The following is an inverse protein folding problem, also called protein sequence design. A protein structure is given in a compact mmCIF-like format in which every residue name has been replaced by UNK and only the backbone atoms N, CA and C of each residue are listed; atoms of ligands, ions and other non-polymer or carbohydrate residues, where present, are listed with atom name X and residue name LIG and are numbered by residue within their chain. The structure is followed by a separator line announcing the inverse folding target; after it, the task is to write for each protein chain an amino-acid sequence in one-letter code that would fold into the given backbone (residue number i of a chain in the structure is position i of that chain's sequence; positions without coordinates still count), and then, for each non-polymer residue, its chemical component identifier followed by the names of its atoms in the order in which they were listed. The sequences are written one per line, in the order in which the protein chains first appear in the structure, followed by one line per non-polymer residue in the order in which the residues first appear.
data_IF_583024037711
#
_entry.id   IF_583024037711
#
_cell.length_a   1.000
_cell.length_b   1.000
_cell.length_c   1.000
_cell.angle_alpha   90.00
_cell.angle_beta   90.00
_cell.angle_gamma   90.00
#
_symmetry.space_group_name_H-M   'P 1'
#
loop_
_entity.id
_entity.type
_entity.pdbx_description
1 polymer ?
#
# COMPACT_ATOMS: atom_id res chain seq x y z
N UNK A 1 0.12 -28.64 13.69
CA UNK A 1 -1.41 -28.32 13.03
C UNK A 1 -1.68 -29.64 12.30
N UNK A 2 -2.77 -30.37 12.72
CA UNK A 2 -3.13 -31.86 12.19
C UNK A 2 -4.37 -31.99 10.77
N UNK A 3 -4.82 -30.54 10.43
CA UNK A 3 -5.56 -30.45 9.49
C UNK A 3 -5.34 -30.50 7.95
N UNK A 4 -5.67 -30.87 7.08
CA UNK A 4 -5.19 -30.25 5.24
C UNK A 4 -4.81 -29.12 5.44
N UNK A 5 -3.35 -29.20 4.42
CA UNK A 5 -3.41 -27.21 4.01
C UNK A 5 -3.39 -27.52 2.46
N UNK A 6 -4.64 -27.61 2.25
CA UNK A 6 -4.72 -27.39 0.50
C UNK A 6 -4.17 -26.35 -0.36
N UNK A 7 -3.50 -26.42 -1.19
CA UNK A 7 -3.10 -25.40 -2.40
C UNK A 7 -3.43 -25.41 -3.65
N UNK A 8 -3.95 -23.97 -3.52
CA UNK A 8 -4.64 -24.08 -5.19
C UNK A 8 -3.45 -23.42 -5.70
N UNK A 9 -4.00 -23.48 -7.09
CA UNK A 9 -2.78 -23.30 -8.21
C UNK A 9 -3.78 -22.61 -9.39
N UNK A 10 -3.18 -21.45 -9.87
CA UNK A 10 -3.50 -20.52 -10.53
C UNK A 10 -2.42 -20.82 -12.06
N UNK A 11 -3.57 -20.42 -13.51
CA UNK A 11 -2.70 -20.45 -15.12
C UNK A 11 -2.61 -18.89 -15.29
N UNK A 12 -2.32 -18.78 -16.33
CA UNK A 12 -2.16 -17.38 -16.98
C UNK A 12 -2.74 -16.53 -16.96
N UNK A 13 -4.23 -16.86 -16.73
CA UNK A 13 -5.37 -15.75 -16.77
C UNK A 13 -5.58 -15.07 -15.68
N UNK A 14 -4.76 -15.47 -14.19
CA UNK A 14 -4.58 -14.77 -12.79
C UNK A 14 -4.21 -13.34 -12.91
N UNK A 15 -4.32 -12.19 -13.48
CA UNK A 15 -3.91 -11.63 -14.05
C UNK A 15 -3.56 -10.53 -12.82
N UNK A 16 -3.98 -10.33 -12.12
CA UNK A 16 -4.05 -9.25 -10.95
C UNK A 16 -2.85 -10.04 -9.81
N UNK A 17 -3.30 -11.49 -9.38
CA UNK A 17 -1.76 -12.04 -8.47
C UNK A 17 -0.93 -11.92 -9.39
N UNK A 18 -1.08 -12.22 -10.73
CA UNK A 18 0.31 -12.28 -10.77
C UNK A 18 0.79 -11.22 -11.25
N UNK A 19 0.59 -10.04 -11.23
CA UNK A 19 0.94 -8.68 -11.70
C UNK A 19 1.44 -7.81 -10.21
N UNK A 20 0.63 -8.45 -9.14
CA UNK A 20 1.21 -7.90 -8.01
C UNK A 20 2.86 -8.76 -7.61
N UNK A 21 2.45 -10.06 -7.80
CA UNK A 21 3.97 -10.93 -7.90
C UNK A 21 5.45 -10.48 -8.31
N UNK A 22 4.66 -10.03 -9.93
CA UNK A 22 5.97 -9.23 -10.91
C UNK A 22 6.16 -7.86 -9.62
N UNK A 23 5.78 -6.94 -9.60
CA UNK A 23 5.53 -6.04 -9.06
C UNK A 23 6.60 -6.16 -7.71
N UNK A 24 6.21 -7.00 -7.02
CA UNK A 24 6.85 -7.13 -5.61
C UNK A 24 8.39 -7.79 -5.48
N UNK A 25 8.45 -8.59 -6.69
CA UNK A 25 9.78 -9.15 -7.14
C UNK A 25 10.80 -8.14 -7.59
N UNK A 26 10.37 -7.18 -8.99
CA UNK A 26 10.63 -6.17 -9.33
C UNK A 26 11.28 -4.93 -8.09
N UNK A 27 10.57 -4.67 -7.68
CA UNK A 27 10.63 -3.92 -6.38
C UNK A 27 11.69 -4.55 -5.32
N UNK A 28 11.78 -5.59 -5.00
CA UNK A 28 12.30 -6.18 -4.31
C UNK A 28 14.00 -6.66 -5.09
N UNK A 29 14.03 -6.85 -6.69
CA UNK A 29 15.52 -6.66 -7.22
C UNK A 29 16.37 -5.09 -6.63
N UNK A 30 15.67 -4.06 -6.92
CA UNK A 30 15.83 -2.55 -6.51
C UNK A 30 16.62 -2.83 -5.63
N UNK A 31 15.92 -2.57 -4.17
CA UNK A 31 16.05 -2.98 -3.06
C UNK A 31 17.52 -3.46 -3.02
N UNK A 32 17.66 -4.98 -3.46
CA UNK A 32 18.88 -6.15 -3.48
C UNK A 32 19.71 -6.06 -4.52
N UNK A 33 19.92 -4.47 -5.09
CA UNK A 33 21.04 -4.83 -5.99
C UNK A 33 22.10 -4.90 -5.69
N UNK A 34 22.54 -4.75 -4.60
CA UNK A 34 24.17 -4.64 -3.94
C UNK A 34 24.36 -6.12 -3.96
N UNK A 35 23.60 -7.20 -3.69
CA UNK A 35 23.62 -8.56 -3.60
C UNK A 35 23.10 -9.08 -5.40
N UNK A 36 24.01 -8.93 -6.08
CA UNK A 36 23.62 -8.93 -7.73
C UNK A 36 23.07 -10.56 -8.23
N UNK A 37 23.65 -11.22 -7.58
CA UNK A 37 22.81 -12.62 -7.73
C UNK A 37 21.28 -12.82 -7.31
N UNK A 38 21.46 -12.35 -6.79
CA UNK A 38 19.50 -12.39 -5.97
C UNK A 38 19.40 -11.33 -6.57
N UNK A 39 19.37 -10.06 -6.89
CA UNK A 39 18.83 -9.14 -7.43
C UNK A 39 18.35 -9.65 -8.93
N UNK A 40 19.11 -10.03 -9.85
CA UNK A 40 18.91 -11.10 -10.88
C UNK A 40 17.96 -11.84 -10.93
N UNK A 41 18.26 -12.96 -10.19
CA UNK A 41 17.08 -13.74 -10.33
C UNK A 41 15.65 -13.23 -9.64
N UNK A 42 15.49 -12.34 -8.99
CA UNK A 42 14.04 -11.39 -8.57
C UNK A 42 13.76 -11.18 -10.25
N UNK A 43 14.25 -10.55 -11.16
CA UNK A 43 14.40 -9.75 -12.15
C UNK A 43 14.02 -10.72 -13.20
N UNK A 44 14.67 -11.74 -13.63
CA UNK A 44 14.45 -12.89 -14.06
C UNK A 44 13.23 -13.57 -14.26
N UNK A 45 12.60 -13.98 -12.57
CA UNK A 45 11.06 -14.41 -12.10
C UNK A 45 10.64 -13.57 -12.80
N UNK A 46 10.38 -12.06 -12.18
CA UNK A 46 9.41 -11.30 -12.76
C UNK A 46 8.73 -11.35 -14.35
N UNK A 47 10.14 -11.14 -15.10
CA UNK A 47 10.09 -11.19 -16.24
C UNK A 47 9.50 -12.42 -16.89
N UNK A 48 9.64 -13.91 -16.51
CA UNK A 48 9.19 -14.90 -17.01
C UNK A 48 7.40 -14.89 -16.75
N UNK A 49 7.19 -14.22 -15.46
CA UNK A 49 5.93 -14.53 -14.69
C UNK A 49 4.93 -13.51 -15.79
N UNK A 50 5.57 -11.80 -16.00
CA UNK A 50 4.69 -11.18 -16.57
C UNK A 50 4.54 -11.38 -18.09
N UNK A 51 5.54 -12.10 -18.85
CA UNK A 51 5.65 -12.83 -20.03
C UNK A 51 4.42 -14.05 -20.11
N UNK A 52 4.27 -14.15 -19.17
CA UNK A 52 3.17 -15.34 -19.45
C UNK A 52 1.96 -15.03 -19.49
N UNK A 53 1.10 -13.56 -18.56
CA UNK A 53 0.30 -13.26 -17.49
C UNK A 53 -0.06 -11.67 -18.69
N UNK A 54 1.15 -11.34 -19.16
CA UNK A 54 0.75 -9.40 -19.13
C UNK A 54 1.04 -9.40 -20.77
N UNK A 55 1.79 -10.57 -21.79
CA UNK A 55 2.18 -9.99 -23.14
C UNK A 55 0.88 -9.50 -23.74
N UNK A 56 1.03 -9.11 -24.74
CA UNK A 56 -0.23 -8.11 -25.06
C UNK A 56 -1.02 -9.36 -25.62
N UNK A 57 -0.57 -11.09 -26.28
CA UNK A 57 -1.26 -11.77 -27.09
C UNK A 57 -2.08 -12.69 -26.18
N UNK A 58 -1.83 -12.52 -24.77
CA UNK A 58 -2.60 -13.08 -23.57
C UNK A 58 -3.64 -12.46 -23.06
N UNK A 59 -3.42 -10.91 -23.22
CA UNK A 59 -4.30 -10.13 -22.47
C UNK A 59 -5.71 -10.18 -22.52
N UNK A 60 -6.17 -10.27 -23.57
CA UNK A 60 -7.21 -10.67 -24.00
C UNK A 60 -8.10 -11.67 -22.95
N UNK A 61 -7.38 -12.70 -22.18
CA UNK A 61 -7.89 -13.80 -21.63
C UNK A 61 -7.24 -13.18 -20.11
N UNK A 62 -7.03 -12.21 -19.82
CA UNK A 62 -6.96 -11.37 -18.30
C UNK A 62 -8.00 -11.83 -17.54
N UNK A 63 -7.97 -11.86 -16.43
CA UNK A 63 -9.22 -12.26 -15.74
C UNK A 63 -8.51 -12.09 -14.03
N UNK A 64 -9.53 -12.06 -12.86
CA UNK A 64 -9.22 -11.47 -11.68
C UNK A 64 -8.96 -13.00 -10.97
N UNK A 65 -7.83 -13.25 -10.49
CA UNK A 65 -8.06 -14.83 -9.83
C UNK A 65 -8.56 -15.62 -8.98
N UNK A 66 -9.64 -14.67 -8.16
CA UNK A 66 -10.79 -14.89 -7.79
C UNK A 66 -11.95 -15.38 -8.38
N UNK A 67 -11.40 -15.06 -9.85
CA UNK A 67 -13.17 -15.34 -10.87
C UNK A 67 -13.06 -17.13 -11.00
N UNK A 68 -11.17 -17.83 -10.82
CA UNK A 68 -10.85 -18.88 -11.45
C UNK A 68 -11.04 -19.99 -10.41
N UNK A 69 -11.67 -20.81 -10.10
CA UNK A 69 -12.37 -21.84 -8.88
C UNK A 69 -11.10 -22.44 -8.40
N UNK A 70 -10.18 -23.00 -9.10
CA UNK A 70 -9.09 -23.76 -8.77
C UNK A 70 -7.85 -23.04 -7.81
N UNK A 71 -7.94 -21.48 -8.02
CA UNK A 71 -7.00 -20.30 -7.82
C UNK A 71 -7.70 -20.26 -6.71
N UNK A 72 -8.65 -19.08 -6.63
CA UNK A 72 -9.06 -18.29 -6.12
C UNK A 72 -10.15 -18.17 -5.59
N UNK A 73 -11.11 -19.34 -5.64
CA UNK A 73 -12.30 -19.49 -5.28
C UNK A 73 -12.45 -19.47 -3.76
N UNK A 74 -11.86 -20.24 -3.32
CA UNK A 74 -11.69 -19.82 -1.99
C UNK A 74 -11.73 -18.71 -0.92
N UNK A 75 -10.49 -17.87 -1.65
CA UNK A 75 -10.25 -16.73 -1.63
C UNK A 75 -11.12 -15.85 -2.11
N UNK A 76 -12.35 -15.87 -2.48
CA UNK A 76 -13.10 -15.20 -3.30
C UNK A 76 -13.92 -14.53 -2.06
N UNK A 77 -14.47 -15.28 -1.00
CA UNK A 77 -14.95 -14.45 0.43
C UNK A 77 -13.72 -14.03 1.69
N UNK A 78 -12.28 -13.75 0.89
CA UNK A 78 -11.54 -12.99 1.89
C UNK A 78 -10.65 -11.75 1.36
N UNK A 79 -10.57 -12.07 0.26
CA UNK A 79 -9.83 -11.42 -0.59
C UNK A 79 -10.33 -11.56 -2.26
N UNK A 80 -11.59 -10.85 -1.98
CA UNK A 80 -12.45 -10.50 -3.69
C UNK A 80 -11.13 -9.80 -4.51
N UNK A 81 -10.89 -9.69 -5.26
CA UNK A 81 -10.67 -9.11 -6.33
C UNK A 81 -11.54 -8.00 -7.34
N UNK A 82 -11.39 -6.68 -7.31
CA UNK A 82 -12.45 -5.95 -8.10
C UNK A 82 -11.78 -5.82 -9.27
N UNK A 83 -10.76 -5.87 -9.60
CA UNK A 83 -10.24 -5.43 -10.62
C UNK A 83 -8.60 -6.45 -11.41
N UNK A 84 -8.01 -6.38 -12.43
CA UNK A 84 -6.66 -6.58 -12.66
C UNK A 84 -5.81 -4.91 -13.73
N UNK A 85 -6.56 -4.35 -14.11
CA UNK A 85 -6.03 -3.69 -14.46
C UNK A 85 -4.39 -2.54 -14.51
N UNK A 86 -5.27 -2.04 -12.92
CA UNK A 86 -4.23 -1.63 -11.92
C UNK A 86 -3.28 -2.18 -11.76
N UNK A 87 -3.50 -3.70 -11.76
CA UNK A 87 -2.24 -4.58 -10.82
C UNK A 87 -1.23 -4.85 -12.10
N UNK A 88 -1.73 -5.30 -13.71
CA UNK A 88 -0.80 -5.10 -14.42
C UNK A 88 -0.35 -4.20 -14.98
N UNK A 89 -0.59 -2.78 -14.85
CA UNK A 89 0.49 -1.23 -15.16
C UNK A 89 1.20 -1.24 -13.95
N UNK A 90 0.84 -1.65 -12.32
CA UNK A 90 1.55 -1.35 -11.87
C UNK A 90 2.70 -2.61 -11.63
N UNK A 91 2.87 -3.64 -12.23
CA UNK A 91 3.88 -4.80 -12.57
C UNK A 91 4.85 -4.12 -13.67
N UNK A 92 4.15 -3.60 -14.79
CA UNK A 92 4.94 -2.92 -15.98
C UNK A 92 5.63 -1.62 -15.26
N UNK A 93 4.85 -0.97 -14.11
CA UNK A 93 5.91 0.04 -13.81
C UNK A 93 7.28 -0.23 -12.97
N UNK A 94 6.80 -1.13 -11.89
CA UNK A 94 8.03 -1.76 -11.49
C UNK A 94 8.49 -2.39 -12.23
N UNK A 95 8.41 -3.47 -13.40
CA UNK A 95 9.53 -4.20 -14.23
C UNK A 95 10.31 -2.87 -14.56
N UNK A 96 9.59 -1.98 -15.58
CA UNK A 96 10.60 -0.99 -15.95
C UNK A 96 11.84 -0.71 -15.01
N UNK A 97 10.91 0.19 -13.86
CA UNK A 97 12.51 0.48 -13.03
C UNK A 97 13.19 -0.39 -12.76
N UNK A 98 13.15 -1.62 -13.01
CA UNK A 98 13.86 -3.07 -12.23
C UNK A 98 14.81 -3.29 -13.28
N UNK A 99 14.01 -2.91 -14.74
CA UNK A 99 15.12 -3.40 -15.67
C UNK A 99 15.69 -2.22 -16.52
N UNK A 100 14.70 -1.05 -16.51
CA UNK A 100 15.23 0.01 -17.77
C UNK A 100 14.39 -0.44 -19.04
N UNK A 101 13.81 -1.16 -19.47
CA UNK A 101 13.41 -1.75 -20.52
C UNK A 101 12.07 -1.07 -20.96
N UNK A 102 12.30 0.02 -22.11
CA UNK A 102 10.84 0.88 -22.25
C UNK A 102 9.82 -0.12 -22.87
N UNK A 103 9.66 -0.90 -22.88
CA UNK A 103 8.58 -2.41 -23.39
C UNK A 103 7.84 -2.13 -22.23
N UNK A 104 7.77 -2.28 -21.36
CA UNK A 104 7.12 -2.19 -19.73
C UNK A 104 6.69 -0.69 -19.81
N UNK A 105 7.05 0.64 -19.65
CA UNK A 105 6.44 1.79 -19.67
C UNK A 105 5.62 1.73 -20.95
N UNK A 106 5.91 1.39 -21.99
CA UNK A 106 5.26 1.77 -22.66
C UNK A 106 3.70 0.75 -22.40
N UNK A 107 3.64 -0.29 -22.51
CA UNK A 107 2.12 -1.06 -21.79
C UNK A 107 2.01 -0.30 -20.66
N UNK A 108 2.73 0.14 -19.24
CA UNK A 108 2.05 0.66 -18.42
C UNK A 108 1.32 2.04 -18.76
N UNK A 109 1.91 3.07 -19.86
CA UNK A 109 1.36 4.37 -20.12
C UNK A 109 0.49 4.15 -21.15
N UNK A 110 0.48 3.17 -21.84
CA UNK A 110 -0.57 3.04 -23.00
C UNK A 110 -2.06 2.21 -22.14
N UNK A 111 -1.94 1.85 -21.20
CA UNK A 111 -2.95 0.92 -20.53
C UNK A 111 -3.81 1.93 -19.08
N UNK A 112 -2.56 2.81 -18.53
CA UNK A 112 -3.16 3.33 -17.77
C UNK A 112 -4.43 4.02 -17.75
N UNK A 113 -4.96 4.71 -18.53
CA UNK A 113 -6.03 5.35 -18.79
C UNK A 113 -7.22 4.70 -18.64
N UNK A 114 -7.09 3.35 -19.42
CA UNK A 114 -8.15 1.95 -18.98
C UNK A 114 -8.23 1.20 -18.01
N UNK A 115 -6.64 1.52 -17.13
CA UNK A 115 -7.12 0.97 -15.51
C UNK A 115 -8.00 1.98 -15.27
N UNK A 116 -7.73 3.46 -15.20
CA UNK A 116 -8.69 4.68 -14.31
C UNK A 116 -10.07 4.16 -14.59
N UNK A 117 -10.25 3.76 -15.98
CA UNK A 117 -11.91 3.85 -16.09
C UNK A 117 -12.41 2.36 -15.40
N UNK A 118 -11.56 1.67 -15.46
CA UNK A 118 -12.09 0.13 -14.80
C UNK A 118 -12.38 0.13 -13.24
N UNK A 119 -11.69 1.39 -12.81
CA UNK A 119 -11.93 1.84 -11.11
C UNK A 119 -12.99 1.84 -10.28
N UNK A 120 -13.10 0.66 -9.58
CA UNK A 120 -14.76 1.16 -8.87
C UNK A 120 -15.06 2.25 -8.13
N UNK A 121 -15.93 2.46 -8.11
CA UNK A 121 -16.66 3.79 -6.68
C UNK A 121 -15.98 3.58 -5.42
N UNK A 122 -15.58 2.21 -5.19
CA UNK A 122 -15.49 1.95 -4.01
C UNK A 122 -13.92 1.68 -3.42
N UNK A 123 -13.41 1.67 -4.31
CA UNK A 123 -11.68 1.96 -4.84
C UNK A 123 -11.14 2.90 -4.91
N UNK A 124 -11.86 3.81 -5.60
CA UNK A 124 -11.64 5.32 -6.33
C UNK A 124 -10.78 6.14 -4.81
N UNK A 125 -9.81 6.25 -5.22
CA UNK A 125 -8.73 7.63 -4.24
C UNK A 125 -8.18 6.61 -3.29
N UNK A 126 -7.97 5.14 -3.23
CA UNK A 126 -7.87 4.35 -1.81
C UNK A 126 -6.06 4.01 -2.28
N UNK A 127 -4.98 3.34 -1.65
CA UNK A 127 -4.13 2.62 -2.20
C UNK A 127 -4.41 1.91 -0.95
N UNK A 128 -4.27 0.39 -1.73
CA UNK A 128 -4.59 -0.61 -0.40
C UNK A 128 -4.28 -2.38 -1.20
N UNK A 129 -4.22 -3.26 -0.63
CA UNK A 129 -4.09 -4.24 -1.16
C UNK A 129 -4.72 -4.80 -2.72
N UNK A 130 -5.77 -4.26 -2.84
CA UNK A 130 -6.60 -4.32 -4.02
C UNK A 130 -6.75 -3.51 -5.31
N UNK A 131 -6.22 -2.21 -5.24
CA UNK A 131 -5.95 -1.19 -5.93
C UNK A 131 -4.78 -0.58 -5.66
N UNK A 132 -4.05 -0.28 -6.93
CA UNK A 132 -2.97 -0.13 -7.20
C UNK A 132 -2.69 1.61 -7.94
N UNK A 133 -4.37 2.09 -8.55
CA UNK A 133 -4.30 3.26 -9.22
C UNK A 133 -3.21 4.68 -8.39
N UNK A 134 -4.12 4.66 -7.31
CA UNK A 134 -3.40 6.25 -6.28
C UNK A 134 -1.94 6.22 -6.67
N UNK A 135 -1.53 4.91 -6.01
CA UNK A 135 0.29 4.48 -6.16
C UNK A 135 0.39 4.65 -7.42
N UNK A 136 0.40 4.19 -8.58
CA UNK A 136 0.71 4.71 -9.86
C UNK A 136 0.63 5.53 -10.29
N UNK A 137 -0.47 6.71 -9.82
CA UNK A 137 -0.24 8.11 -9.97
C UNK A 137 0.72 8.76 -9.73
N UNK A 138 1.00 8.55 -8.24
CA UNK A 138 1.94 8.99 -7.32
C UNK A 138 3.42 8.24 -7.87
N UNK A 139 3.57 7.26 -8.61
CA UNK A 139 4.63 6.82 -9.29
C UNK A 139 5.16 7.76 -10.46
N UNK A 140 3.88 7.84 -11.32
CA UNK A 140 3.98 7.97 -12.91
C UNK A 140 4.53 9.83 -12.52
N UNK A 141 3.87 10.27 -11.93
CA UNK A 141 4.22 11.95 -11.35
C UNK A 141 5.93 12.48 -11.18
N UNK A 142 5.95 10.80 -9.97
CA UNK A 142 8.07 10.72 -9.70
C UNK A 142 8.59 10.70 -10.89
N UNK A 143 8.30 9.87 -11.63
CA UNK A 143 8.70 9.68 -13.08
C UNK A 143 9.04 10.89 -13.88
N UNK A 144 7.85 11.50 -14.10
CA UNK A 144 7.62 13.12 -14.93
C UNK A 144 8.65 14.09 -13.83
N UNK A 145 8.50 13.94 -12.86
CA UNK A 145 9.21 15.46 -12.23
C UNK A 145 10.72 15.19 -12.21
N UNK A 146 11.00 14.10 -11.97
CA UNK A 146 12.82 13.30 -11.98
C UNK A 146 13.31 12.89 -12.87
N UNK A 147 12.70 12.65 -13.76
CA UNK A 147 12.95 11.19 -14.64
C UNK A 147 12.08 11.36 -16.36
N UNK A 148 11.63 13.05 -16.21
CA UNK A 148 10.93 12.89 -17.78
C UNK A 148 11.55 12.53 -19.06
N UNK A 149 10.87 11.81 -19.37
CA UNK A 149 11.21 10.88 -20.42
C UNK A 149 10.56 11.40 -21.84
N UNK A 150 9.92 12.12 -22.03
CA UNK A 150 8.94 13.10 -22.94
C UNK A 150 8.04 11.60 -23.59
N UNK A 151 8.41 12.12 -25.11
CA UNK A 151 7.40 11.11 -26.30
C UNK A 151 8.07 9.52 -26.41
N UNK A 152 6.84 8.87 -25.93
CA UNK A 152 5.31 9.00 -26.40
C UNK A 152 4.70 9.40 -24.68
N UNK A 153 5.25 9.34 -23.69
CA UNK A 153 4.91 8.83 -22.31
C UNK A 153 4.08 10.23 -21.54
N UNK A 154 4.24 11.37 -22.19
CA UNK A 154 3.95 12.71 -21.69
C UNK A 154 2.19 12.53 -21.19
N UNK A 155 1.53 12.08 -22.19
CA UNK A 155 -0.13 12.11 -21.90
C UNK A 155 0.13 11.54 -20.95
N UNK A 156 0.20 10.18 -20.51
CA UNK A 156 0.14 9.30 -19.47
C UNK A 156 0.88 10.00 -17.87
N UNK A 157 2.10 10.64 -18.02
CA UNK A 157 2.41 11.24 -17.08
C UNK A 157 1.92 12.85 -16.84
N UNK A 158 1.19 12.96 -17.60
CA UNK A 158 0.46 14.89 -17.61
C UNK A 158 -0.74 13.46 -16.87
N UNK A 159 -1.69 13.04 -17.10
CA UNK A 159 -2.82 12.83 -16.45
C UNK A 159 -2.33 12.03 -15.18
N UNK A 160 -1.19 11.17 -14.78
CA UNK A 160 -0.80 10.62 -13.80
C UNK A 160 -1.01 11.93 -12.79
N UNK A 161 0.19 13.18 -13.22
CA UNK A 161 0.30 14.38 -12.36
C UNK A 161 -1.45 14.74 -11.80
N UNK A 162 -1.83 14.97 -12.81
CA UNK A 162 -3.18 15.72 -12.39
C UNK A 162 -4.10 14.61 -11.30
N UNK A 163 -3.90 13.70 -11.50
CA UNK A 163 -4.83 12.57 -10.73
C UNK A 163 -4.15 12.64 -9.11
N UNK A 164 -3.30 12.68 -9.10
CA UNK A 164 -2.20 12.90 -7.99
C UNK A 164 -2.55 14.28 -7.16
N UNK A 165 -2.55 15.53 -7.86
CA UNK A 165 -3.25 16.79 -7.00
C UNK A 165 -4.10 16.16 -6.63
N UNK A 166 -5.57 15.71 -7.89
CA UNK A 166 -6.83 15.77 -7.00
C UNK A 166 -6.82 14.59 -6.02
N UNK A 167 -5.85 13.74 -6.12
CA UNK A 167 -5.85 12.21 -4.30
C UNK A 167 -5.66 13.64 -3.41
N UNK A 168 -4.03 14.54 -3.80
CA UNK A 168 -4.25 15.11 -2.34
C UNK A 168 -5.38 16.02 -1.85
N UNK A 169 -5.76 16.75 -2.90
CA UNK A 169 -6.73 17.92 -2.64
C UNK A 169 -8.39 17.08 -1.83
N UNK A 170 -8.64 16.15 -2.48
CA UNK A 170 -9.49 14.75 -1.65
C UNK A 170 -9.41 14.58 -0.35
N UNK A 171 -7.97 14.06 0.05
CA UNK A 171 -7.41 13.80 1.51
C UNK A 171 -7.78 15.48 2.27
N UNK A 172 -7.28 16.61 1.71
CA UNK A 172 -7.71 17.52 2.45
C UNK A 172 -9.03 17.96 2.75
N UNK A 173 -9.56 17.80 1.80
CA UNK A 173 -11.10 18.18 1.94
C UNK A 173 -11.90 17.88 2.39
N UNK A 174 -12.35 17.46 3.42
CA UNK A 174 -14.30 17.41 4.11
C UNK A 174 -15.19 17.19 3.16
N UNK A 175 -14.87 17.39 1.56
CA UNK A 175 -16.36 17.37 1.06
C UNK A 175 -15.86 16.03 0.01
N UNK A 176 -15.36 15.67 0.31
CA UNK A 176 -14.56 14.27 -0.67
C UNK A 176 -14.40 13.06 0.54
N UNK A 177 -13.65 13.48 1.60
CA UNK A 177 -13.85 12.70 2.65
C UNK A 177 -14.34 12.83 3.94
N UNK A 178 -14.81 11.91 4.37
CA UNK A 178 -15.38 12.52 6.17
C UNK A 178 -14.01 11.90 6.88
N UNK A 179 -14.00 12.50 8.07
CA UNK A 179 -13.41 12.47 8.92
C UNK A 179 -14.07 11.63 10.62
N UNK A 180 -13.82 10.61 10.99
CA UNK A 180 -14.01 10.46 12.79
C UNK A 180 -13.64 11.83 13.28
N UNK A 181 -14.84 12.36 14.66
CA UNK A 181 -14.94 13.29 15.45
C UNK A 181 -12.82 13.66 16.17
N UNK A 182 -12.40 12.58 16.20
CA UNK A 182 -11.15 12.75 16.91
C UNK A 182 -9.76 12.70 15.11
N UNK A 183 -10.24 12.55 14.23
CA UNK A 183 -9.50 13.48 12.59
C UNK A 183 -9.08 12.26 12.21
N UNK A 184 -9.18 11.30 12.14
CA UNK A 184 -9.43 10.19 11.54
C UNK A 184 -9.62 10.23 9.94
N UNK A 185 -9.01 10.27 8.70
CA UNK A 185 -9.74 10.02 7.60
C UNK A 185 -10.79 8.77 7.50
N UNK A 186 -11.63 8.81 7.07
CA UNK A 186 -12.55 7.55 6.57
C UNK A 186 -12.42 7.25 5.11
N UNK A 187 -11.62 6.84 4.53
CA UNK A 187 -11.36 6.71 2.83
C UNK A 187 -12.73 5.24 2.32
N UNK A 188 -12.84 4.40 3.52
CA UNK A 188 -13.57 3.40 2.99
C UNK A 188 -14.94 3.27 4.23
N UNK A 189 -15.90 3.99 3.96
CA UNK A 189 -16.71 3.69 5.57
C UNK A 189 -17.84 2.56 5.69
N UNK A 190 -17.68 2.24 6.62
CA UNK A 190 -18.44 0.45 6.76
C UNK A 190 -17.69 -0.60 6.06
N UNK A 191 -16.56 -0.48 5.42
CA UNK A 191 -15.37 -1.87 5.56
C UNK A 191 -14.88 -1.14 7.14
N UNK A 192 -14.06 -2.42 7.15
CA UNK A 192 -13.06 -3.02 8.31
C UNK A 192 -11.74 -2.41 8.14
N UNK A 193 -11.39 -2.12 9.19
CA UNK A 193 -9.46 -2.04 9.03
C UNK A 193 -9.63 -0.43 8.48
N UNK A 194 -9.77 0.58 9.20
CA UNK A 194 -9.63 2.05 8.29
C UNK A 194 -8.21 2.74 8.85
N UNK A 195 -7.70 1.86 9.60
CA UNK A 195 -6.21 2.25 9.51
C UNK A 195 -5.60 2.45 8.90
N UNK A 196 -5.76 1.07 7.94
CA UNK A 196 -4.52 0.60 6.98
C UNK A 196 -4.74 1.94 5.68
N UNK A 197 -6.28 2.29 5.52
CA UNK A 197 -6.21 3.09 4.77
C UNK A 197 -5.85 4.39 4.99
N UNK A 198 -5.89 4.80 6.35
CA UNK A 198 -5.41 6.25 6.85
C UNK A 198 -3.64 6.32 6.41
N UNK A 199 -3.20 4.78 6.78
CA UNK A 199 -1.43 4.88 6.89
C UNK A 199 -1.08 5.08 5.66
N UNK A 200 -1.55 4.79 4.17
CA UNK A 200 -1.61 4.86 3.34
C UNK A 200 -1.78 5.88 2.42
N UNK A 201 -2.75 6.71 2.97
CA UNK A 201 -3.05 8.29 2.49
C UNK A 201 -2.15 8.93 3.16
N UNK A 202 -1.63 8.74 4.37
CA UNK A 202 -0.30 9.73 5.02
C UNK A 202 1.32 9.11 4.06
N UNK A 203 1.13 7.98 4.12
CA UNK A 203 2.46 7.91 3.22
C UNK A 203 2.49 8.60 1.87
N UNK A 204 1.22 8.32 1.15
CA UNK A 204 1.43 9.30 -0.51
C UNK A 204 0.99 10.59 -0.18
N UNK A 205 0.81 10.89 0.81
CA UNK A 205 0.77 12.78 0.72
C UNK A 205 2.06 13.18 1.81
N UNK A 206 2.63 12.48 2.22
CA UNK A 206 4.31 12.91 2.83
C UNK A 206 5.20 12.81 1.27
N UNK A 207 4.91 11.24 0.81
CA UNK A 207 5.74 11.25 -0.36
C UNK A 207 5.49 12.09 -1.50
N UNK A 208 4.13 12.83 -1.79
CA UNK A 208 3.92 13.76 -2.76
C UNK A 208 4.55 15.01 -2.07
N UNK A 209 4.22 15.52 -1.03
CA UNK A 209 4.96 16.44 -0.16
C UNK A 209 6.46 16.61 -0.45
N UNK A 210 7.25 15.37 -0.30
CA UNK A 210 8.38 15.53 -0.82
C UNK A 210 9.06 15.75 -2.23
N UNK A 211 8.31 15.03 -3.08
CA UNK A 211 8.93 15.63 -4.43
C UNK A 211 8.63 17.01 -4.30
N UNK A 212 7.28 17.71 -4.24
CA UNK A 212 7.13 18.81 -4.14
C UNK A 212 7.99 20.03 -3.71
N UNK A 213 8.60 19.80 -2.53
CA UNK A 213 9.60 20.04 -1.94
C UNK A 213 11.07 20.55 -2.26
N UNK A 214 11.46 19.02 -3.18
CA UNK A 214 13.09 18.62 -4.09
C UNK A 214 12.60 19.66 -5.37
N UNK A 215 11.36 19.57 -5.62
CA UNK A 215 10.70 20.43 -7.19
C UNK A 215 10.82 22.12 -6.66
N UNK A 216 11.02 22.82 -5.28
CA UNK A 216 10.80 23.97 -5.04
C UNK A 216 9.51 24.47 -5.10
N UNK A 217 8.28 23.80 -5.10
CA UNK A 217 7.12 24.21 -5.65
C UNK A 217 6.27 24.31 -4.48
N UNK A 218 5.55 25.41 -4.32
CA UNK A 218 4.79 25.91 -3.07
C UNK A 218 3.51 25.33 -2.30
N UNK A 219 2.83 25.31 -3.71
CA UNK A 219 0.99 24.95 -3.54
C UNK A 219 0.93 24.58 -4.92
N UNK A 220 0.02 24.07 -5.21
CA UNK A 220 -0.79 23.96 -6.44
C UNK A 220 -2.40 23.79 -6.09
N UNK A 221 -3.32 24.26 -7.22
CA UNK A 221 -4.82 24.35 -7.24
C UNK A 221 -5.42 23.43 -7.50
N UNK A 222 -6.31 22.84 -6.97
CA UNK A 222 -7.30 22.16 -6.79
C UNK A 222 -8.44 22.97 -7.74
N UNK A 223 -9.49 22.47 -8.03
CA UNK A 223 -10.50 23.27 -8.86
C UNK A 223 -11.37 23.76 -7.96
N UNK A 224 -11.64 23.82 -6.97
CA UNK A 224 -12.15 24.96 -5.95
C UNK A 224 -11.37 25.55 -4.61
N UNK A 225 -10.48 24.65 -4.26
CA UNK A 225 -9.30 24.91 -2.86
C UNK A 225 -7.64 25.30 -3.64
N UNK A 226 -7.15 25.26 -3.11
CA UNK A 226 -6.04 24.92 -3.03
C UNK A 226 -4.87 23.97 -1.92
N UNK A 227 -3.88 23.50 -2.22
CA UNK A 227 -3.26 22.53 -0.83
C UNK A 227 -1.60 23.62 -0.59
N UNK A 228 -1.26 23.86 0.56
CA UNK A 228 -0.05 24.31 0.55
C UNK A 228 0.86 22.73 1.14
N UNK A 229 2.11 22.79 0.99
CA UNK A 229 3.33 22.07 1.30
C UNK A 229 2.81 21.35 3.14
N UNK A 230 2.18 22.90 3.52
CA UNK A 230 2.21 22.52 5.03
C UNK A 230 1.16 21.85 5.42
N UNK A 231 0.03 22.04 4.67
CA UNK A 231 -1.41 21.13 4.37
C UNK A 231 -1.00 19.69 4.74
N UNK A 232 -0.30 19.49 3.50
CA UNK A 232 0.11 17.86 3.53
C UNK A 232 1.35 17.21 4.53
N UNK A 233 1.83 18.09 4.51
CA UNK A 233 2.58 17.66 5.91
C UNK A 233 1.89 17.72 7.35
N UNK A 234 1.19 18.51 7.76
CA UNK A 234 0.17 18.49 8.62
C UNK A 234 -0.96 17.08 8.80
N UNK A 235 -1.65 17.44 7.34
CA UNK A 235 -2.69 15.84 7.09
C UNK A 235 -1.92 14.78 7.30
N UNK A 236 -0.54 14.33 6.91
CA UNK A 236 0.28 12.86 6.80
C UNK A 236 0.38 12.55 8.07
N UNK A 237 1.29 13.75 9.12
CA UNK A 237 1.70 13.83 10.37
C UNK A 237 0.15 12.98 10.83
N UNK A 238 -0.92 13.77 11.32
CA UNK A 238 -2.16 13.70 11.78
C UNK A 238 -2.53 12.24 12.00
N UNK A 239 -2.51 11.72 11.13
CA UNK A 239 -3.24 10.71 10.64
C UNK A 239 -1.66 8.87 11.20
N UNK A 240 -0.81 9.42 11.21
CA UNK A 240 -0.11 8.78 11.65
C UNK A 240 -0.14 9.04 13.45
N UNK A 241 0.36 10.24 14.05
CA UNK A 241 0.08 10.65 15.56
C UNK A 241 -1.47 9.55 16.00
N UNK A 242 -2.61 9.99 15.15
CA UNK A 242 -3.56 9.13 15.78
C UNK A 242 -3.23 7.53 15.68
N UNK A 243 -2.97 7.22 14.61
CA UNK A 243 -2.54 5.76 14.88
C UNK A 243 -1.57 5.77 16.18
N UNK A 244 -0.59 6.16 16.29
CA UNK A 244 0.37 5.90 17.57
C UNK A 244 -0.27 6.53 19.10
N UNK A 245 -1.31 7.80 19.05
CA UNK A 245 -1.83 7.56 20.25
C UNK A 245 -2.42 8.78 20.53
N UNK A 246 -2.62 9.95 19.42
CA UNK A 246 -3.23 11.28 19.56
C UNK A 246 -4.58 10.94 18.75
N UNK A 247 -5.58 10.03 19.64
CA UNK A 247 -6.80 10.07 19.37
C UNK A 247 -7.75 10.07 20.42
N UNK A 248 -9.17 10.23 20.59
CA UNK A 248 -9.50 10.17 21.56
C UNK A 248 -9.80 9.28 22.41
N UNK A 249 -9.20 7.85 22.60
CA UNK A 249 -9.20 7.25 23.41
C UNK A 249 -7.95 7.16 24.01
N UNK A 250 -6.81 7.83 23.76
CA UNK A 250 -5.61 8.21 23.95
C UNK A 250 -4.56 7.01 24.06
N UNK A 251 -4.45 6.17 23.01
CA UNK A 251 -4.10 4.83 23.03
C UNK A 251 -3.15 4.23 21.22
N UNK A 252 -2.55 4.09 21.22
CA UNK A 252 -1.65 3.23 20.62
C UNK A 252 -2.57 2.18 19.96
N UNK A 253 -2.98 2.44 17.99
CA UNK A 253 -3.04 0.84 17.78
C UNK A 253 -2.07 0.33 17.69
N UNK A 254 -0.85 0.58 17.82
CA UNK A 254 0.42 -0.08 17.07
C UNK A 254 0.91 -1.14 18.70
N UNK A 255 0.47 -2.25 18.87
CA UNK A 255 0.76 -3.24 19.68
C UNK A 255 2.31 -3.15 20.23
N UNK A 256 2.19 -2.83 21.71
CA UNK A 256 3.69 -2.69 22.59
C UNK A 256 4.40 -0.85 21.58
N UNK A 257 3.77 0.03 21.46
CA UNK A 257 3.93 1.05 21.59
C UNK A 257 3.43 1.98 22.28
N UNK A 258 3.93 3.32 22.88
CA UNK A 258 3.43 3.83 24.51
C UNK A 258 3.06 3.17 25.20
N UNK A 259 2.41 3.93 25.95
CA UNK A 259 2.30 3.37 27.46
C UNK A 259 0.86 2.53 27.72
N UNK A 260 -0.15 2.91 26.58
CA UNK A 260 -1.65 2.42 26.76
C UNK A 260 -1.66 1.52 24.95
N UNK A 261 -1.92 0.47 24.60
CA UNK A 261 -1.90 -0.18 23.53
C UNK A 261 -2.90 -1.65 23.78
N UNK A 262 -3.88 -2.56 22.56
CA UNK A 262 -4.48 -3.29 22.23
C UNK A 262 -3.74 -4.72 22.78
N UNK A 263 -4.43 -5.20 23.94
CA UNK A 263 -3.98 -6.05 24.98
C UNK A 263 -4.85 -7.48 24.26
N UNK A 264 -5.75 -7.43 23.62
CA UNK A 264 -6.48 -8.61 23.33
C UNK A 264 -7.00 -8.48 21.74
N UNK A 265 -5.59 -8.43 21.24
CA UNK A 265 -5.99 -8.46 19.61
C UNK A 265 -5.76 -9.78 19.31
N UNK A 266 -7.54 -10.15 17.59
CA UNK A 266 -7.25 -11.09 17.13
C UNK A 266 -6.43 -11.59 16.57
N UNK A 267 -5.30 -12.69 17.15
CA UNK A 267 -4.25 -13.40 16.58
C UNK A 267 -3.74 -14.32 17.24
N UNK A 268 -4.39 -15.95 16.46
CA UNK A 268 -3.85 -17.35 17.37
C UNK A 268 -2.51 -17.15 18.13
N UNK A 269 -1.68 -17.01 17.55
CA UNK A 269 -0.23 -17.10 18.04
C UNK A 269 0.19 -16.20 19.29
N UNK A 270 -0.75 -14.90 19.17
CA UNK A 270 -0.31 -13.80 20.00
C UNK A 270 -1.36 -14.54 21.96
N UNK A 271 -2.62 -15.14 21.30
CA UNK A 271 -3.66 -15.45 22.28
C UNK A 271 -3.13 -16.93 22.85
N UNK A 272 -2.66 -17.55 22.26
CA UNK A 272 -2.21 -19.33 22.84
C UNK A 272 -1.29 -19.17 23.46
N UNK A 273 -0.77 -19.02 24.86
CA UNK A 273 0.59 -19.47 25.70
C UNK A 273 1.48 -20.61 24.81
N UNK A 274 2.75 -19.89 24.61
CA UNK A 274 3.75 -21.09 24.47
C UNK A 274 4.59 -21.91 25.55
N UNK A 275 3.50 -23.10 25.67
CA UNK A 275 3.78 -23.64 26.90
C UNK A 275 4.06 -25.34 26.23
N UNK A 276 4.76 -25.45 24.95
CA UNK A 276 5.08 -26.39 24.52
C UNK A 276 4.07 -27.75 23.94
N UNK A 277 2.69 -27.32 24.26
CA UNK A 277 1.78 -28.15 24.31
C UNK A 277 1.11 -27.88 23.11
N UNK A 278 0.26 -29.38 22.60
CA UNK A 278 -0.01 -28.79 21.25
C UNK A 278 -1.54 -28.52 21.81
N UNK A 279 -2.23 -27.67 20.97
CA UNK A 279 -3.59 -27.21 21.22
C UNK A 279 -3.95 -27.30 19.59
N UNK A 280 -5.32 -28.06 19.63
CA UNK A 280 -6.32 -27.79 18.61
C UNK A 280 -7.10 -27.02 17.87
N UNK A 281 -7.75 -26.68 16.83
CA UNK A 281 -8.16 -25.31 16.54
C UNK A 281 -9.52 -25.61 17.34
N UNK A 282 -10.25 -26.65 18.15
CA UNK A 282 -11.36 -26.35 18.64
C UNK A 282 -10.90 -25.86 20.47
N UNK A 283 -9.88 -26.41 20.68
CA UNK A 283 -9.30 -25.40 21.96
C UNK A 283 -9.51 -23.97 21.96
N UNK A 284 -8.43 -23.56 20.81
CA UNK A 284 -8.50 -21.78 20.58
C UNK A 284 -9.92 -21.54 20.97
N UNK A 285 -11.01 -22.03 20.59
CA UNK A 285 -12.09 -21.21 21.46
C UNK A 285 -12.17 -20.56 22.59
N UNK A 286 -11.71 -21.10 23.63
CA UNK A 286 -11.00 -20.98 24.79
C UNK A 286 -10.21 -19.42 24.99
N UNK A 287 -9.45 -19.32 24.08
CA UNK A 287 -8.15 -18.44 24.52
C UNK A 287 -9.17 -16.83 23.16
N UNK A 288 -10.04 -17.42 22.58
CA UNK A 288 -10.69 -16.52 21.30
C UNK A 288 -11.63 -15.88 22.69
N UNK A 289 -12.39 -16.29 23.62
CA UNK A 289 -13.29 -15.69 24.33
C UNK A 289 -12.87 -15.18 26.13
N UNK A 290 -11.51 -16.09 25.81
CA UNK A 290 -10.37 -15.41 27.34
C UNK A 290 -10.84 -14.08 27.36
N UNK A 291 -10.89 -13.36 28.48
CA UNK A 291 -11.00 -11.87 29.15
C UNK A 291 -9.36 -11.79 29.28
N UNK A 292 -8.27 -12.64 29.45
CA UNK A 292 -6.80 -12.17 29.25
C UNK A 292 -6.45 -11.78 28.01
N UNK A 293 -5.51 -10.65 28.67
CA UNK A 293 -4.48 -10.52 27.92
C UNK A 293 -4.10 -11.67 27.26
N UNK A 294 -3.82 -11.20 25.71
CA UNK A 294 -2.87 -11.73 24.96
C UNK A 294 -1.51 -12.27 25.68
N UNK A 295 -1.04 -13.76 25.90
CA UNK A 295 0.16 -13.96 26.67
C UNK A 295 1.39 -13.52 26.05
N UNK A 296 1.17 -13.78 24.36
CA UNK A 296 2.73 -13.19 23.67
C UNK A 296 2.15 -11.82 23.03
N UNK A 297 3.01 -11.08 23.36
CA UNK A 297 2.85 -9.88 22.70
C UNK A 297 3.15 -9.79 21.01
N UNK A 298 2.08 -9.32 20.24
CA UNK A 298 2.67 -9.31 18.82
C UNK A 298 3.01 -7.77 18.55
N UNK A 299 4.27 -7.74 18.68
CA UNK A 299 4.87 -6.38 18.41
C UNK A 299 4.89 -5.64 17.49
N UNK A 300 4.67 -4.57 16.86
CA UNK A 300 4.42 -3.52 15.96
C UNK A 300 3.00 -4.11 15.33
N UNK A 301 2.52 -4.95 15.22
CA UNK A 301 1.06 -5.02 14.53
C UNK A 301 0.37 -3.69 15.04
N UNK A 302 -0.04 -3.27 13.53
CA UNK A 302 -1.30 -2.66 13.74
C UNK A 302 -2.76 -3.05 14.28
N UNK A 303 -3.49 -3.17 15.01
CA UNK A 303 -5.01 -3.53 14.69
C UNK A 303 -5.66 -2.54 13.15
N UNK A 304 -7.24 -3.19 13.28
CA UNK A 304 -7.71 -2.78 12.53
C UNK A 304 -8.38 -1.23 12.59
N UNK A 305 -8.63 -1.34 13.91
CA UNK A 305 -8.93 0.21 14.74
C UNK A 305 -10.37 0.45 15.02
N UNK A 306 -10.40 1.96 15.35
CA UNK A 306 -11.96 2.31 15.74
C UNK A 306 -12.51 2.20 14.66
N UNK A 307 -14.23 2.57 15.38
CA UNK A 307 -15.37 2.98 14.35
C UNK A 307 -15.01 4.25 13.73
N UNK A 308 -16.92 4.92 12.75
CA UNK A 308 -16.33 6.19 12.59
C UNK A 308 -16.90 6.81 13.51
N UNK A 309 -16.89 6.61 14.93
CA UNK A 309 -16.72 7.40 16.27
C UNK A 309 -15.97 7.77 16.96
N UNK A 310 -14.94 6.93 16.76
CA UNK A 310 -13.48 7.09 17.26
C UNK A 310 -13.90 6.01 18.65
N UNK A 311 -14.90 5.23 18.40
CA UNK A 311 -15.55 4.18 19.19
C UNK A 311 -14.45 3.09 18.78
N UNK A 312 -13.84 2.18 19.76
CA UNK A 312 -12.77 0.97 19.94
C UNK A 312 -12.72 0.30 21.24
N UNK A 313 -13.30 -1.29 20.47
CA UNK A 313 -12.94 -2.37 21.47
C UNK A 313 -11.81 -3.07 21.58
N UNK A 314 -10.81 -3.34 22.70
CA UNK A 314 -10.19 -4.23 22.93
C UNK A 314 -10.16 -5.46 23.52
N UNK A 315 -11.15 -6.35 22.56
CA UNK A 315 -11.99 -7.57 21.97
C UNK A 315 -11.05 -8.55 21.28
N UNK A 316 -10.88 -9.68 21.84
CA UNK A 316 -10.58 -10.74 20.92
C UNK A 316 -11.14 -11.44 19.74
N UNK A 317 -12.43 -11.31 19.82
CA UNK A 317 -13.92 -11.73 19.08
C UNK A 317 -14.37 -10.39 18.05
N UNK A 318 -13.84 -9.48 18.41
CA UNK A 318 -13.96 -8.12 17.54
C UNK A 318 -13.20 -7.76 16.59
N UNK A 319 -13.18 -8.55 15.10
CA UNK A 319 -11.91 -8.41 14.28
C UNK A 319 -12.46 -7.65 13.75
N UNK A 320 -13.19 -6.20 13.49
CA UNK A 320 -13.10 -5.25 13.20
C UNK A 320 -12.57 -4.56 13.55
N UNK A 321 -12.41 -4.45 14.55
CA UNK A 321 -11.27 -3.65 15.29
C UNK A 321 -10.19 -4.19 15.79
N UNK A 322 -10.08 -5.26 16.20
CA UNK A 322 -8.49 -5.64 17.13
C UNK A 322 -7.78 -7.34 16.21
N UNK A 323 -8.43 -6.94 14.67
CA UNK A 323 -7.77 -8.01 13.88
C UNK A 323 -6.39 -7.26 12.83
N UNK A 324 -5.33 -7.76 13.28
CA UNK A 324 -4.15 -7.18 12.44
C UNK A 324 -4.27 -7.73 11.35
N UNK A 325 -3.36 -7.00 10.07
CA UNK A 325 -3.17 -7.46 8.51
C UNK A 325 -1.90 -6.82 8.60
N UNK A 326 -1.12 -8.20 7.80
CA UNK A 326 -0.29 -7.89 6.96
C UNK A 326 -0.19 -6.39 5.89
N UNK A 327 -1.13 -6.55 4.66
CA UNK A 327 -1.27 -5.47 4.43
C UNK A 327 -1.41 -3.69 5.04
N UNK A 328 -2.36 -4.23 6.06
CA UNK A 328 -2.50 -2.69 7.06
C UNK A 328 -1.46 -2.00 7.70
N UNK A 329 -0.09 -3.29 7.82
CA UNK A 329 1.28 -3.18 7.82
C UNK A 329 2.39 -2.66 7.12
N UNK A 330 2.18 -2.96 6.19
CA UNK A 330 3.10 -2.58 5.12
C UNK A 330 2.72 -0.81 5.18
N UNK A 331 1.47 -0.47 4.63
CA UNK A 331 1.27 0.53 4.90
C UNK A 331 1.73 1.68 6.36
N UNK A 332 1.44 0.99 7.13
CA UNK A 332 2.38 1.91 8.32
C UNK A 332 3.58 1.90 8.27
N UNK A 333 4.30 0.73 8.29
CA UNK A 333 5.56 0.65 7.47
C UNK A 333 6.13 1.92 6.98
N UNK A 334 5.53 1.97 5.42
CA UNK A 334 6.02 2.74 4.23
C UNK A 334 5.55 4.34 4.95
N UNK A 335 4.52 4.54 5.98
CA UNK A 335 4.54 5.85 6.17
C UNK A 335 5.40 6.26 7.06
N UNK A 336 5.80 5.47 8.12
CA UNK A 336 6.55 5.47 9.37
C UNK A 336 8.22 6.28 8.98
N UNK A 337 8.49 5.24 7.62
CA UNK A 337 9.73 5.67 7.10
C UNK A 337 9.74 7.09 6.47
N UNK A 338 8.73 6.66 5.86
CA UNK A 338 8.11 8.84 5.02
C UNK A 338 8.54 9.78 6.28
N UNK A 339 8.08 9.59 7.16
CA UNK A 339 7.97 10.56 8.31
C UNK A 339 9.28 10.66 9.18
N UNK A 340 10.56 9.26 8.95
CA UNK A 340 11.58 9.39 9.11
C UNK A 340 12.69 10.18 8.71
N UNK A 341 13.24 11.41 9.23
CA UNK A 341 14.04 12.07 8.36
C UNK A 341 15.43 11.57 8.88
N UNK A 342 16.32 11.46 8.15
CA UNK A 342 17.75 11.15 8.40
C UNK A 342 18.47 12.13 9.18
N UNK A 343 19.23 11.94 9.56
CA UNK A 343 20.28 12.35 10.45
C UNK A 343 20.96 13.50 9.62
N UNK A 344 21.32 14.61 9.66
CA UNK A 344 21.56 15.71 8.67
C UNK A 344 23.06 14.95 8.37
N UNK A 345 23.43 15.13 7.08
CA UNK A 345 24.93 15.08 6.96
C UNK A 345 25.51 16.19 6.77
N UNK A 346 26.56 16.72 7.40
CA UNK A 346 27.09 17.94 7.13
C UNK A 346 27.57 18.45 5.47
N UNK A 347 27.93 17.36 4.88
CA UNK A 347 28.19 17.15 3.48
C UNK A 347 27.21 17.79 2.47
N UNK A 348 25.39 17.68 3.01
CA UNK A 348 23.99 18.04 1.67
C UNK A 348 23.98 19.66 1.82
N UNK A 349 23.84 20.53 1.29
CA UNK A 349 23.42 21.96 1.27
C UNK A 349 21.81 21.78 0.83
N UNK A 350 21.16 20.54 0.65
CA UNK A 350 19.75 20.71 0.38
C UNK A 350 18.79 19.92 2.06
N UNK A 351 17.49 19.86 1.38
CA UNK A 351 16.46 19.13 2.16
C UNK A 351 17.11 17.87 2.65
N UNK A 352 17.52 17.07 3.21
CA UNK A 352 17.44 15.20 3.38
C UNK A 352 15.94 15.05 4.05
N UNK A 353 15.48 14.83 3.06
CA UNK A 353 13.69 14.05 3.14
C UNK A 353 14.17 12.55 2.89
N UNK A 354 15.14 11.99 3.35
CA UNK A 354 15.22 10.43 3.28
C UNK A 354 14.70 10.10 1.95
N UNK A 355 14.47 10.48 0.91
CA UNK A 355 13.80 10.11 -0.03
C UNK A 355 14.94 10.23 -0.93
N UNK A 356 15.07 8.70 -1.91
CA UNK A 356 16.21 8.72 -2.81
C UNK A 356 15.82 8.99 -3.92
N UNK A 357 16.47 9.94 -4.47
CA UNK A 357 15.84 10.30 -5.87
C UNK A 357 16.55 9.96 -7.04
N UNK A 358 17.53 9.40 -6.70
CA UNK A 358 18.28 8.72 -8.32
C UNK A 358 18.58 7.09 -8.23
N UNK A 359 18.00 6.35 -7.28
CA UNK A 359 18.70 4.58 -7.33
C UNK A 359 17.40 4.05 -7.31
N UNK A 360 15.80 4.63 -7.74
CA UNK A 360 15.01 3.82 -8.26
C UNK A 360 14.83 4.05 -9.81
N UNK A 361 15.72 5.30 -10.26
CA UNK A 361 15.62 5.64 -11.90
C UNK A 361 17.03 5.20 -12.49
N UNK A 362 18.04 4.26 -11.76
CA UNK A 362 19.39 3.73 -11.70
C UNK A 362 19.70 3.14 -13.20
N UNK A 363 18.46 2.24 -13.44
CA UNK A 363 18.13 1.73 -15.06
C UNK A 363 17.77 2.94 -15.76
N UNK A 364 16.84 3.82 -15.82
CA UNK A 364 15.99 4.28 -16.53
C UNK A 364 16.95 5.39 -17.38
N UNK A 365 17.56 5.25 -18.13
CA UNK A 365 17.91 6.28 -19.33
C UNK A 365 17.70 6.78 -19.76
N UNK A 366 17.90 8.20 -19.92
CA UNK A 366 17.16 9.05 -21.13
C UNK A 366 17.95 8.45 -22.61
N UNK A 367 17.06 8.21 -23.79
CA UNK A 367 17.52 8.05 -25.12
C UNK A 367 18.27 9.56 -25.53
N UNK A 368 19.82 9.12 -25.65
CA UNK A 368 20.30 10.47 -26.31
C UNK A 368 20.16 10.51 -27.52
#
# INVERSE_FOLDING_TARGET
MRYKRPVSVCNETASDLAGEIVAALSAASIVFKQENEYSQRLIKKAEQIYEITAKEDRIHRAITYTTIDACGGEARKFYGSSGYKDELVWAATWLFFATGNHTFLDYATTNFAAAVDDETTTDKGIFYWNNKLAANAVLFTRLRFFRDLGFPYEKALGLSTNMTDQLMCSYLSKQNFNRTPGGLILLSPGTGGPLQFAATASFLSKLYNDYLTLLRRSSWNCTNDGFSLEMLQSFSTSQINYILGDNPKKMSYMVGFGDHYPTHVHHRSASIPWDGQYHSCADGDRWLHSQDRNPNILLGAMVAGPDQFDDFSDEREKTWSTEPSIAGNAGLVAALIAHHDPPRSSASNGPNLGLDIVGIFEKVHLDS
#
